data_IF_674990315779
#
_entry.id   IF_674990315779
#
_cell.length_a   1.000
_cell.length_b   1.000
_cell.length_c   1.000
_cell.angle_alpha   90.00
_cell.angle_beta   90.00
_cell.angle_gamma   90.00
#
_symmetry.space_group_name_H-M   'P 1'
#
loop_
_entity.id
_entity.type
_entity.pdbx_description
1 polymer ?
#
# COMPACT_ATOMS: atom_id res chain seq x y z
N UNK A 1 11.29 9.06 19.69
CA UNK A 1 10.57 8.44 18.85
C UNK A 1 11.53 8.36 17.65
N UNK A 2 11.80 7.28 16.74
CA UNK A 2 12.19 7.44 15.57
C UNK A 2 11.79 7.07 14.25
N UNK A 3 12.02 7.47 13.38
CA UNK A 3 11.42 8.18 11.77
C UNK A 3 12.06 6.59 11.04
N UNK A 4 10.66 6.18 10.36
CA UNK A 4 10.98 5.01 9.46
C UNK A 4 11.13 5.32 8.16
N UNK A 5 12.57 5.09 7.58
CA UNK A 5 12.88 5.69 6.40
C UNK A 5 13.72 4.75 5.86
N UNK A 6 13.07 4.41 4.47
CA UNK A 6 14.17 3.99 3.18
C UNK A 6 13.67 4.71 1.88
N UNK A 7 14.71 4.11 1.48
CA UNK A 7 14.83 4.30 -0.01
C UNK A 7 14.29 5.97 -0.51
N UNK A 8 14.42 6.76 0.62
CA UNK A 8 14.26 8.36 0.46
C UNK A 8 12.85 8.50 1.08
N UNK A 9 12.34 7.76 1.20
CA UNK A 9 10.74 7.40 1.40
C UNK A 9 10.48 7.51 3.44
N UNK A 10 10.13 8.51 3.96
CA UNK A 10 10.08 8.67 5.26
C UNK A 10 8.38 8.49 5.87
N UNK A 11 8.52 7.66 6.65
CA UNK A 11 7.10 7.07 7.08
C UNK A 11 5.69 7.07 6.11
N UNK A 12 5.95 6.26 5.28
CA UNK A 12 5.63 6.31 4.06
C UNK A 12 5.27 4.61 3.32
N UNK A 13 3.62 4.47 3.20
CA UNK A 13 3.44 3.28 2.55
C UNK A 13 3.37 3.50 1.72
N UNK A 14 4.60 2.75 0.27
CA UNK A 14 3.91 2.65 -0.75
C UNK A 14 3.95 0.95 -1.31
N UNK A 15 2.77 0.87 -2.17
CA UNK A 15 2.12 -0.31 -2.77
C UNK A 15 2.02 -0.26 -4.09
N UNK A 16 2.59 -1.10 -4.86
CA UNK A 16 2.66 -1.91 -6.28
C UNK A 16 2.22 -3.12 -6.45
N UNK A 17 1.84 -3.55 -7.30
CA UNK A 17 2.05 -5.29 -8.12
C UNK A 17 3.36 -5.93 -9.17
N UNK A 18 3.57 -6.65 -8.46
CA UNK A 18 4.63 -7.62 -9.10
C UNK A 18 4.18 -8.50 -10.06
N UNK A 19 4.63 -8.56 -11.39
CA UNK A 19 4.60 -9.84 -12.24
C UNK A 19 5.92 -10.11 -12.85
N UNK A 20 5.96 -11.72 -13.30
CA UNK A 20 7.31 -11.87 -13.96
C UNK A 20 8.80 -11.11 -13.65
N UNK A 21 8.59 -11.25 -12.08
CA UNK A 21 9.85 -10.59 -10.92
C UNK A 21 9.75 -8.98 -11.16
N UNK A 22 8.96 -8.58 -12.54
CA UNK A 22 8.93 -6.94 -12.83
C UNK A 22 7.83 -6.05 -12.04
N UNK A 23 8.48 -4.96 -11.51
CA UNK A 23 7.63 -4.06 -10.76
C UNK A 23 6.51 -3.19 -11.20
N UNK A 24 5.22 -3.49 -11.00
CA UNK A 24 4.14 -2.45 -11.64
C UNK A 24 4.49 -1.22 -11.44
N UNK A 25 3.29 -0.24 -11.75
CA UNK A 25 3.78 1.07 -10.76
C UNK A 25 3.52 1.89 -9.74
N UNK A 26 4.08 2.51 -8.91
CA UNK A 26 3.66 2.77 -7.71
C UNK A 26 2.35 3.70 -7.32
N UNK A 27 1.69 3.13 -6.62
CA UNK A 27 0.36 3.41 -6.02
C UNK A 27 0.80 4.70 -5.07
N UNK A 28 0.28 5.47 -4.85
CA UNK A 28 -0.02 6.56 -4.24
C UNK A 28 0.43 6.33 -2.62
N UNK A 29 1.76 7.23 -2.24
CA UNK A 29 1.82 6.89 -0.86
C UNK A 29 1.13 7.45 0.39
N UNK A 30 1.02 6.66 1.57
CA UNK A 30 0.58 7.20 2.96
C UNK A 30 1.36 7.53 4.08
N UNK A 31 1.27 8.21 4.41
CA UNK A 31 1.97 8.68 5.40
C UNK A 31 1.07 8.16 6.71
N UNK A 32 2.24 7.50 7.87
CA UNK A 32 2.25 6.65 8.99
C UNK A 32 2.52 7.88 10.19
N UNK A 33 2.37 7.62 11.03
CA UNK A 33 2.90 8.21 12.27
C UNK A 33 3.73 7.20 12.94
N UNK A 34 5.12 7.78 13.44
CA UNK A 34 6.44 6.73 14.27
C UNK A 34 5.69 6.90 15.37
N UNK A 35 5.64 5.45 15.45
CA UNK A 35 5.15 5.09 17.56
C UNK A 35 4.14 5.10 17.60
N UNK A 36 3.35 5.15 16.47
CA UNK A 36 2.17 5.04 17.19
C UNK A 36 2.12 3.98 16.31
N UNK A 37 0.90 2.92 16.82
CA UNK A 37 -0.18 1.20 16.58
C UNK A 37 -0.38 1.68 14.62
N UNK A 38 0.20 1.08 14.22
CA UNK A 38 -0.54 0.80 13.08
C UNK A 38 -1.79 -0.26 12.64
N UNK A 39 -2.81 -0.19 12.37
CA UNK A 39 -3.67 -1.24 12.36
C UNK A 39 -4.23 -1.06 11.04
N UNK A 40 -4.21 -2.29 10.05
CA UNK A 40 -4.80 -2.21 8.96
C UNK A 40 -5.85 -3.57 8.64
N UNK A 41 -6.55 -3.46 7.83
CA UNK A 41 -6.99 -4.18 7.09
C UNK A 41 -7.05 -4.67 5.51
N UNK A 42 -7.02 -5.44 4.80
CA UNK A 42 -6.82 -5.79 3.60
C UNK A 42 -8.24 -6.47 2.91
N UNK A 43 -8.82 -6.57 2.42
CA UNK A 43 -9.62 -6.72 1.60
C UNK A 43 -9.76 -7.03 -0.13
N UNK A 44 -10.00 -8.16 -0.62
CA UNK A 44 -9.81 -8.56 -1.81
C UNK A 44 -11.08 -8.78 -2.65
N UNK A 45 -11.46 -7.70 -3.50
CA UNK A 45 -12.61 -7.81 -4.40
C UNK A 45 -11.86 -9.26 -5.86
N UNK A 46 -13.01 -9.55 -6.71
CA UNK A 46 -12.32 -10.06 -8.24
C UNK A 46 -11.84 -8.74 -8.87
N UNK A 47 -11.63 -7.64 -8.76
CA UNK A 47 -11.14 -6.76 -9.34
C UNK A 47 -9.94 -5.70 -9.01
N UNK A 48 -10.03 -6.08 -7.58
CA UNK A 48 -9.12 -4.92 -6.35
C UNK A 48 -8.98 -5.20 -5.32
N UNK A 49 -7.57 -4.86 -4.90
CA UNK A 49 -7.26 -4.56 -3.44
C UNK A 49 -6.99 -3.48 -2.86
N UNK A 50 -8.05 -3.50 -1.28
CA UNK A 50 -8.56 -2.41 -0.88
C UNK A 50 -7.77 -2.53 0.76
N UNK A 51 -7.35 -1.60 0.81
CA UNK A 51 -6.35 -1.25 2.55
C UNK A 51 -6.91 -0.32 3.06
N UNK A 52 -7.31 -0.77 4.30
CA UNK A 52 -7.93 0.31 5.25
C UNK A 52 -7.13 0.38 6.59
N UNK A 53 -7.08 1.42 6.72
CA UNK A 53 -6.17 2.09 7.74
C UNK A 53 -7.39 2.31 9.14
N UNK A 54 -7.23 1.91 9.93
CA UNK A 54 -7.66 2.24 11.09
C UNK A 54 -8.22 4.04 11.39
N UNK A 55 -7.02 4.80 11.32
CA UNK A 55 -7.12 5.81 11.91
C UNK A 55 -6.50 6.55 10.82
N UNK A 56 -6.65 5.96 9.37
CA UNK A 56 -6.04 6.31 8.01
C UNK A 56 -6.81 7.23 7.07
N UNK A 57 -6.30 7.83 6.34
CA UNK A 57 -6.98 7.59 4.58
C UNK A 57 -7.32 6.86 3.97
N UNK A 58 -8.26 6.40 3.85
CA UNK A 58 -8.86 5.31 2.55
C UNK A 58 -7.50 5.02 1.52
N UNK A 59 -6.80 4.10 1.47
CA UNK A 59 -6.42 4.10 0.21
C UNK A 59 -7.14 3.39 -0.79
N UNK A 60 -6.74 4.34 -1.92
CA UNK A 60 -7.49 4.10 -3.64
C UNK A 60 -7.49 2.48 -3.74
N UNK A 61 -8.13 1.94 -4.43
CA UNK A 61 -8.16 0.46 -4.63
C UNK A 61 -7.32 0.31 -5.50
N UNK A 62 -6.36 -0.92 -5.30
CA UNK A 62 -5.31 -1.64 -6.29
C UNK A 62 -6.05 -2.41 -7.10
N UNK A 63 -6.24 -1.87 -8.58
CA UNK A 63 -6.46 -2.65 -9.43
C UNK A 63 -6.00 -4.02 -9.60
N UNK A 64 -6.87 -5.45 -9.61
CA UNK A 64 -6.13 -6.91 -9.43
C UNK A 64 -5.87 -6.84 -10.86
N UNK A 65 -4.46 -6.68 -12.02
CA UNK A 65 -3.63 -6.97 -12.78
C UNK A 65 -4.12 -8.63 -13.25
N UNK A 66 -5.00 -8.92 -13.25
CA UNK A 66 -5.51 -10.64 -13.33
C UNK A 66 -6.21 -11.02 -14.45
N UNK A 67 -5.64 -10.88 -15.93
CA UNK A 67 -6.92 -11.87 -17.12
C UNK A 67 -5.59 -12.56 -17.70
N UNK A 68 -5.50 -13.34 -17.10
CA UNK A 68 -4.79 -14.19 -18.84
C UNK A 68 -5.66 -13.65 -19.80
N UNK A 69 -4.46 -13.79 -20.67
CA UNK A 69 -4.53 -13.98 -22.37
C UNK A 69 -4.50 -15.59 -22.41
#
# INVERSE_FOLDING_TARGET
MTLFNAHGDTNAIVSSSKHSRVWGREEPAFLFQPGSIMDGCFGFSCSDLTIKLRDGPHVPQLPQHGGHQ
#
